data_IF_449147078594
#
_entry.id   IF_449147078594
#
_cell.length_a   1.000
_cell.length_b   1.000
_cell.length_c   1.000
_cell.angle_alpha   90.00
_cell.angle_beta   90.00
_cell.angle_gamma   90.00
#
_symmetry.space_group_name_H-M   'P 1'
#
loop_
_entity.id
_entity.type
_entity.pdbx_description
1 polymer ?
#
# COMPACT_ATOMS: atom_id res chain seq x y z
N UNK A 1 4.27 -12.32 5.93
CA UNK A 1 4.75 -10.52 5.82
C UNK A 1 4.08 -9.80 6.80
N UNK A 2 4.31 -9.01 7.47
CA UNK A 2 4.46 -8.29 8.78
C UNK A 2 3.68 -6.78 8.30
N UNK A 3 2.37 -6.30 8.50
CA UNK A 3 1.72 -5.61 8.32
C UNK A 3 1.31 -4.50 9.10
N UNK A 4 1.79 -3.28 8.96
CA UNK A 4 1.79 -2.29 9.96
C UNK A 4 0.62 -0.71 9.32
N UNK A 5 -0.31 -0.78 9.88
CA UNK A 5 -1.21 0.47 9.43
C UNK A 5 -1.54 1.59 10.54
N UNK A 6 -1.26 2.98 9.83
CA UNK A 6 -0.67 3.77 10.69
C UNK A 6 -1.82 5.07 9.68
N UNK A 7 -2.82 5.48 10.52
CA UNK A 7 -3.58 6.79 10.28
C UNK A 7 -3.19 7.93 11.06
N UNK A 8 -2.53 9.46 9.88
CA UNK A 8 -2.35 10.65 10.08
C UNK A 8 -3.36 11.79 10.15
N UNK A 9 -3.67 12.46 10.99
CA UNK A 9 -4.37 13.33 11.27
C UNK A 9 -5.77 12.93 11.26
N UNK A 10 -6.16 11.67 11.49
CA UNK A 10 -7.55 11.08 11.50
C UNK A 10 -7.37 9.88 11.97
N UNK A 11 -8.95 9.41 12.70
CA UNK A 11 -8.74 7.88 13.25
C UNK A 11 -9.65 7.16 11.54
N UNK A 12 -9.08 6.11 11.42
CA UNK A 12 -9.41 5.25 10.45
C UNK A 12 -10.38 4.15 11.44
N UNK A 13 -11.20 4.30 10.43
CA UNK A 13 -12.79 4.03 11.18
C UNK A 13 -12.65 2.16 11.04
N UNK A 14 -13.16 1.15 11.70
CA UNK A 14 -12.61 -0.08 11.93
C UNK A 14 -13.05 -0.59 10.35
N UNK A 15 -14.11 -0.15 9.08
CA UNK A 15 -14.05 -0.52 7.72
C UNK A 15 -13.48 -0.41 7.48
N UNK A 16 -12.47 0.19 7.16
CA UNK A 16 -11.35 0.60 6.52
C UNK A 16 -10.08 0.27 6.96
N UNK A 17 -10.07 -0.05 8.23
CA UNK A 17 -8.69 -0.71 8.41
C UNK A 17 -9.15 -2.43 7.99
N UNK A 18 -10.61 -2.70 7.86
CA UNK A 18 -10.66 -4.25 7.56
C UNK A 18 -10.44 -4.34 6.16
N UNK A 19 -10.75 -3.11 5.51
CA UNK A 19 -10.33 -2.91 3.88
C UNK A 19 -9.07 -3.47 3.51
N UNK A 20 -8.30 -2.57 4.51
CA UNK A 20 -6.63 -2.46 4.61
C UNK A 20 -6.26 -3.94 4.26
N UNK A 21 -6.15 -4.22 5.83
CA UNK A 21 -5.65 -5.77 5.98
C UNK A 21 -6.16 -6.41 4.85
N UNK A 22 -7.59 -6.47 3.91
CA UNK A 22 -7.74 -7.09 3.56
C UNK A 22 -7.47 -7.43 1.77
N UNK A 23 -7.05 -6.24 1.69
CA UNK A 23 -6.38 -5.85 0.55
C UNK A 23 -4.58 -6.68 0.75
N UNK A 24 -4.17 -5.66 1.96
CA UNK A 24 -2.41 -6.17 1.88
C UNK A 24 -2.70 -7.90 1.97
N UNK A 25 -3.69 -8.27 2.86
CA UNK A 25 -3.56 -9.72 3.02
C UNK A 25 -3.56 -11.09 1.52
N UNK A 26 -4.32 -9.62 0.64
CA UNK A 26 -4.07 -10.57 -1.09
C UNK A 26 -3.06 -9.62 -1.51
N UNK A 27 -2.04 -9.21 -0.86
CA UNK A 27 -0.84 -8.57 -2.04
C UNK A 27 0.31 -9.61 -1.28
N UNK A 28 0.12 -9.82 0.33
CA UNK A 28 0.97 -10.67 1.01
C UNK A 28 1.50 -11.85 -0.03
N UNK A 29 0.09 -13.16 -0.34
CA UNK A 29 0.11 -13.78 -1.64
C UNK A 29 0.90 -13.76 -2.56
N UNK A 30 0.76 -12.50 -3.32
CA UNK A 30 1.66 -11.98 -4.54
C UNK A 30 3.10 -11.94 -4.29
N UNK A 31 3.44 -11.24 -3.22
CA UNK A 31 4.59 -11.36 -2.64
C UNK A 31 5.72 -12.07 -1.37
N UNK A 32 5.84 -13.37 -2.15
CA UNK A 32 6.19 -14.25 -0.89
C UNK A 32 7.43 -13.78 -0.55
N UNK A 33 8.18 -12.79 -0.51
CA UNK A 33 9.61 -12.70 -0.21
C UNK A 33 9.69 -11.58 0.53
N UNK A 34 8.24 -10.68 0.38
CA UNK A 34 7.99 -9.83 1.34
C UNK A 34 8.26 -10.22 2.80
N UNK A 35 8.52 -8.83 3.79
CA UNK A 35 9.42 -9.25 5.06
C UNK A 35 8.00 -8.23 5.98
N UNK A 36 7.80 -7.35 5.43
CA UNK A 36 7.29 -6.36 5.95
C UNK A 36 6.62 -5.40 5.24
N UNK A 37 5.18 -4.51 5.66
CA UNK A 37 5.17 -3.34 5.02
C UNK A 37 4.06 -2.47 6.16
N UNK A 38 4.61 -1.21 5.77
CA UNK A 38 3.89 -0.27 6.07
C UNK A 38 2.81 0.49 5.47
N UNK A 39 1.58 0.52 5.97
CA UNK A 39 0.51 1.46 5.38
C UNK A 39 0.54 2.33 5.95
N UNK A 40 0.71 4.00 5.35
CA UNK A 40 0.35 5.11 5.99
C UNK A 40 -1.07 6.00 5.37
N UNK A 41 -1.71 5.86 6.04
CA UNK A 41 -3.02 7.06 5.13
C UNK A 41 -3.51 7.84 5.98
N UNK A 42 -3.21 9.35 5.18
CA UNK A 42 -3.42 10.47 5.56
C UNK A 42 -4.50 11.61 4.93
N UNK A 43 -4.90 12.66 5.48
CA UNK A 43 -5.36 13.98 4.74
C UNK A 43 -4.69 14.63 3.95
N UNK A 44 -4.40 14.95 2.79
CA UNK A 44 -3.92 15.81 2.55
C UNK A 44 -4.69 17.08 1.63
N UNK A 45 -4.72 18.28 1.75
CA UNK A 45 -5.36 19.62 0.64
C UNK A 45 -6.15 18.62 -0.08
N UNK A 46 -7.34 18.83 -0.14
CA UNK A 46 -8.63 18.58 -1.80
C UNK A 46 -7.62 19.21 -2.84
N UNK A 47 -7.54 18.29 -3.37
CA UNK A 47 -7.22 18.70 -4.93
C UNK A 47 -8.29 18.39 -6.32
N UNK A 48 -8.04 18.71 -7.42
CA UNK A 48 -9.32 17.91 -8.64
C UNK A 48 -9.10 16.14 -8.23
N UNK A 49 -8.12 15.58 -7.28
CA UNK A 49 -7.84 14.04 -7.23
C UNK A 49 -8.53 13.75 -5.82
N UNK A 50 -8.85 14.54 -5.03
CA UNK A 50 -9.34 14.49 -3.93
C UNK A 50 -7.88 14.95 -2.93
N UNK A 51 -8.35 14.47 -1.45
CA UNK A 51 -7.60 14.60 -0.25
C UNK A 51 -7.17 13.40 0.35
N UNK A 52 -7.66 12.13 0.11
CA UNK A 52 -7.19 10.98 0.71
C UNK A 52 -6.02 10.23 0.16
N UNK A 53 -4.74 9.80 0.93
CA UNK A 53 -3.33 9.63 0.12
C UNK A 53 -3.21 8.39 0.78
N UNK A 54 -2.80 7.21 0.51
CA UNK A 54 -2.08 6.28 0.61
C UNK A 54 -1.16 6.18 0.23
N UNK A 55 -0.29 5.58 1.69
CA UNK A 55 1.37 5.55 1.19
C UNK A 55 1.73 4.12 1.51
N UNK A 56 2.17 3.41 0.46
CA UNK A 56 2.31 1.38 1.08
C UNK A 56 4.06 1.58 0.62
N UNK A 57 4.59 0.86 1.69
CA UNK A 57 5.89 0.45 1.88
C UNK A 57 6.03 -0.82 2.06
N UNK A 58 6.74 -1.88 1.03
CA UNK A 58 6.85 -2.82 1.43
C UNK A 58 8.64 -3.25 1.29
N UNK A 59 8.95 -3.99 2.26
CA UNK A 59 10.29 -4.48 2.14
C UNK A 59 10.45 -5.57 1.93
N UNK A 60 11.46 -5.62 0.52
CA UNK A 60 11.85 -7.06 0.00
C UNK A 60 13.24 -7.22 0.63
N UNK A 61 13.81 -8.96 0.42
CA UNK A 61 15.20 -8.99 0.65
C UNK A 61 16.65 -7.85 -0.14
N UNK A 62 16.97 -7.18 0.36
CA UNK A 62 17.65 -6.13 -0.26
C UNK A 62 17.10 -5.11 -1.11
N UNK A 63 15.80 -4.72 -1.03
CA UNK A 63 15.25 -3.64 -1.76
C UNK A 63 13.75 -3.45 -1.03
N UNK A 64 13.51 -2.12 -0.96
CA UNK A 64 11.76 -1.31 -1.00
C UNK A 64 11.30 -0.83 -1.95
N UNK A 65 10.04 -1.27 -1.66
CA UNK A 65 8.98 -0.52 -2.59
C UNK A 65 8.34 0.23 -1.99
N UNK A 66 7.97 1.34 -2.60
CA UNK A 66 7.08 2.21 -2.03
C UNK A 66 5.73 2.53 -3.12
N UNK A 67 4.90 2.80 -3.10
CA UNK A 67 3.45 3.72 -3.97
C UNK A 67 3.21 4.41 -3.19
N UNK A 68 2.78 5.46 -3.63
CA UNK A 68 1.89 6.48 -3.10
C UNK A 68 0.71 6.75 -4.05
N UNK A 69 -0.86 7.33 -3.37
CA UNK A 69 -1.60 7.45 -4.55
C UNK A 69 -2.52 8.34 -3.58
N UNK A 70 -2.96 9.95 -4.40
CA UNK A 70 -3.60 10.49 -3.95
C UNK A 70 -5.14 10.34 -4.58
N UNK A 71 -6.53 9.92 -3.78
CA UNK A 71 -7.60 9.96 -4.18
C UNK A 71 -8.71 10.75 -3.23
N UNK A 72 -9.46 10.64 -4.22
CA UNK A 72 -11.47 10.67 -3.11
C UNK A 72 -11.60 9.79 -2.29
N UNK A 73 -11.35 8.77 -2.19
CA UNK A 73 -11.33 8.03 -1.35
C UNK A 73 -10.37 7.25 -0.71
N UNK A 74 -10.18 6.44 0.66
CA UNK A 74 -9.43 5.41 0.37
C UNK A 74 -9.03 4.50 0.22
N UNK A 75 -10.39 4.02 -0.11
CA UNK A 75 -10.21 2.65 -0.83
C UNK A 75 -9.91 2.49 -2.15
N UNK A 76 -10.11 3.71 -3.15
CA UNK A 76 -9.51 4.15 -4.12
C UNK A 76 -7.90 4.20 -3.90
N UNK A 77 -7.37 4.86 -3.07
CA UNK A 77 -6.30 5.25 -3.21
C UNK A 77 -5.29 3.90 -2.29
N UNK A 78 -5.63 3.31 -1.52
CA UNK A 78 -5.32 1.82 -1.68
C UNK A 78 -5.14 1.30 -2.07
N UNK A 79 -6.26 0.59 -3.00
CA UNK A 79 -6.13 0.23 -4.52
C UNK A 79 -5.12 0.43 -5.50
N UNK A 80 -4.93 1.91 -6.01
CA UNK A 80 -4.07 2.52 -6.82
C UNK A 80 -2.75 2.36 -6.61
N UNK A 81 -2.40 2.09 -5.21
CA UNK A 81 -0.59 2.11 -4.61
C UNK A 81 -0.49 0.85 -4.60
N UNK A 82 -1.46 -0.39 -4.53
CA UNK A 82 -1.54 -1.97 -4.04
C UNK A 82 -0.88 -2.30 -5.64
N UNK A 83 -1.37 -1.87 -6.67
CA UNK A 83 -1.35 -2.10 -8.38
C UNK A 83 0.06 -1.35 -8.78
N UNK A 84 0.56 -0.30 -8.15
CA UNK A 84 1.67 -0.20 -8.53
C UNK A 84 2.59 -0.67 -7.46
N UNK A 85 2.14 -1.15 -6.25
CA UNK A 85 3.64 -2.51 -5.73
C UNK A 85 3.43 -3.91 -6.19
N UNK A 86 2.46 -4.04 -6.99
CA UNK A 86 2.77 -5.31 -7.41
C UNK A 86 3.49 -5.57 -8.97
N UNK A 87 2.84 -4.33 -9.67
CA UNK A 87 3.96 -3.98 -10.83
C UNK A 87 5.18 -3.58 -10.51
N UNK A 88 5.74 -3.32 -9.61
CA UNK A 88 7.36 -3.31 -8.90
C UNK A 88 7.31 -4.50 -8.49
N UNK A 89 7.10 -5.44 -7.84
CA UNK A 89 7.09 -6.80 -7.53
C UNK A 89 7.55 -7.75 -9.02
N UNK A 90 6.74 -7.90 -10.05
CA UNK A 90 6.87 -7.99 -11.07
C UNK A 90 7.90 -7.95 -12.21
N UNK A 91 8.68 -6.94 -11.71
CA UNK A 91 10.10 -6.14 -12.29
C UNK A 91 10.81 -6.92 -11.48
N UNK A 92 10.56 -7.23 -10.54
CA UNK A 92 12.01 -7.57 -9.11
C UNK A 92 11.83 -8.90 -9.41
N UNK A 93 11.03 -9.92 -9.62
CA UNK A 93 10.42 -11.17 -10.08
C UNK A 93 11.71 -11.20 -11.22
N UNK A 94 11.37 -10.57 -12.01
CA UNK A 94 12.23 -11.14 -13.71
C UNK A 94 13.02 -10.64 -13.64
N UNK A 95 14.15 -10.06 -12.10
CA UNK A 95 15.28 -9.55 -12.03
C UNK A 95 15.86 -10.86 -11.27
N UNK A 96 15.05 -11.73 -10.35
CA UNK A 96 15.28 -12.68 -9.54
C UNK A 96 15.28 -14.12 -10.55
N UNK A 97 14.59 -13.95 -11.61
CA UNK A 97 14.75 -14.80 -12.56
C UNK A 97 15.48 -15.23 -13.46
N UNK A 98 17.08 -14.55 -13.31
CA UNK A 98 17.91 -14.50 -13.92
C UNK A 98 19.29 -15.06 -13.06
#
# INVERSE_FOLDING_TARGET
MNVQIQSVKFDADQKLVEFVEKKMSKLDRFAERATSADVILKLDKDNERGNKVAIITVQMPGDELVAESQCKTFEEAVDQSIDAIKKQIEKHKEKWAK
#
